data_IF_101964973743
#
_entry.id   IF_101964973743
#
_cell.length_a   1.000
_cell.length_b   1.000
_cell.length_c   1.000
_cell.angle_alpha   90.00
_cell.angle_beta   90.00
_cell.angle_gamma   90.00
#
_symmetry.space_group_name_H-M   'P 1'
#
loop_
_entity.id
_entity.type
_entity.pdbx_description
1 polymer ?
#
# COMPACT_ATOMS: atom_id res chain seq x y z
N UNK A 1 38.51 47.05 -44.80
CA UNK A 1 38.46 45.47 -43.79
C UNK A 1 39.00 45.18 -42.78
N UNK A 2 39.98 45.95 -42.18
CA UNK A 2 40.29 45.65 -40.64
C UNK A 2 39.45 46.32 -39.90
N UNK A 3 38.95 47.36 -39.72
CA UNK A 3 38.06 48.11 -39.13
C UNK A 3 36.85 47.96 -39.04
N UNK A 4 35.99 47.18 -40.27
CA UNK A 4 34.91 46.52 -40.65
C UNK A 4 34.78 45.88 -39.71
N UNK A 5 36.28 44.67 -39.90
CA UNK A 5 36.10 43.39 -38.86
C UNK A 5 36.00 43.70 -37.66
N UNK A 6 37.23 44.88 -37.28
CA UNK A 6 36.61 45.14 -35.78
C UNK A 6 35.34 45.50 -35.28
N UNK A 7 34.29 46.22 -36.11
CA UNK A 7 33.21 47.39 -36.18
C UNK A 7 32.22 45.90 -36.03
N UNK A 8 32.08 44.75 -36.57
CA UNK A 8 31.75 43.82 -36.40
C UNK A 8 31.75 42.94 -35.56
N UNK A 9 33.15 42.40 -34.83
CA UNK A 9 33.54 41.96 -33.37
C UNK A 9 32.47 42.62 -32.48
N UNK A 10 32.45 44.06 -32.61
CA UNK A 10 32.21 44.81 -31.34
C UNK A 10 30.55 44.30 -30.88
N UNK A 11 29.79 44.57 -32.68
CA UNK A 11 28.40 44.60 -32.32
C UNK A 11 28.09 43.19 -31.85
N UNK A 12 29.22 42.30 -32.15
CA UNK A 12 28.52 40.97 -32.07
C UNK A 12 28.78 40.48 -30.42
N UNK A 13 29.76 41.11 -29.70
CA UNK A 13 29.90 41.14 -28.32
C UNK A 13 28.77 41.72 -27.52
N UNK A 14 28.44 43.15 -28.35
CA UNK A 14 27.25 43.58 -28.00
C UNK A 14 25.62 42.92 -27.77
N UNK A 15 26.10 42.32 -28.65
CA UNK A 15 24.35 41.61 -29.09
C UNK A 15 24.82 40.23 -28.08
N UNK A 16 25.56 39.88 -27.53
CA UNK A 16 26.25 38.30 -26.72
C UNK A 16 25.85 39.52 -25.43
N UNK A 17 26.37 40.48 -24.98
CA UNK A 17 25.88 40.98 -23.33
C UNK A 17 24.79 41.06 -23.62
N UNK A 18 23.72 41.57 -24.72
CA UNK A 18 22.17 42.05 -24.45
C UNK A 18 21.44 40.78 -24.29
N UNK A 19 21.98 39.55 -24.72
CA UNK A 19 21.27 38.43 -25.38
C UNK A 19 21.37 37.63 -23.96
N UNK A 20 22.92 37.54 -23.21
CA UNK A 20 22.72 36.54 -22.09
C UNK A 20 21.66 37.18 -20.82
N UNK A 21 21.36 38.14 -20.16
CA UNK A 21 20.49 38.54 -19.54
C UNK A 21 19.04 38.06 -19.37
N UNK A 22 18.55 38.41 -20.77
CA UNK A 22 17.61 37.92 -21.13
C UNK A 22 17.21 35.78 -21.02
N UNK A 23 18.60 35.83 -21.55
CA UNK A 23 18.76 34.32 -21.21
C UNK A 23 18.58 33.43 -19.95
N UNK A 24 19.33 34.57 -18.99
CA UNK A 24 19.46 33.91 -17.65
C UNK A 24 18.46 34.26 -17.11
N UNK A 25 17.23 35.10 -17.58
CA UNK A 25 16.07 35.33 -16.92
C UNK A 25 15.25 34.38 -17.36
N UNK A 26 15.23 33.68 -18.33
CA UNK A 26 14.48 32.86 -19.23
C UNK A 26 14.95 31.38 -18.41
N UNK A 27 16.11 31.03 -18.42
CA UNK A 27 16.30 30.44 -17.73
C UNK A 27 15.81 30.00 -16.01
N UNK A 28 15.72 31.05 -15.33
CA UNK A 28 15.19 31.27 -13.75
C UNK A 28 14.06 30.75 -13.90
N UNK A 29 13.10 31.63 -14.90
CA UNK A 29 11.83 31.09 -14.98
C UNK A 29 11.83 29.63 -15.33
N UNK A 30 12.00 28.97 -16.08
CA UNK A 30 11.93 27.90 -16.45
C UNK A 30 12.25 26.68 -15.46
N UNK A 31 13.11 27.43 -14.54
CA UNK A 31 13.71 26.43 -13.13
C UNK A 31 12.60 26.34 -12.38
N UNK A 32 11.88 27.99 -12.14
CA UNK A 32 10.97 28.14 -11.40
C UNK A 32 9.84 26.98 -11.44
N UNK A 33 9.75 27.17 -13.02
CA UNK A 33 7.97 26.77 -13.31
C UNK A 33 8.58 24.95 -12.92
N UNK A 34 9.57 24.45 -13.67
CA UNK A 34 9.99 23.14 -13.14
C UNK A 34 9.81 22.22 -11.59
N UNK A 35 10.49 23.26 -10.91
CA UNK A 35 10.24 23.07 -9.51
C UNK A 35 8.96 23.14 -9.16
N UNK A 36 8.04 23.94 -10.16
CA UNK A 36 6.43 24.11 -9.06
C UNK A 36 5.89 22.37 -9.29
N UNK A 37 6.57 22.04 -11.01
CA UNK A 37 5.71 20.90 -11.36
C UNK A 37 6.39 19.94 -10.46
N UNK A 38 7.17 19.50 -10.40
CA UNK A 38 7.95 18.66 -9.66
C UNK A 38 7.61 18.58 -8.12
N UNK A 39 6.88 19.92 -7.63
CA UNK A 39 6.46 19.85 -6.15
C UNK A 39 4.91 19.33 -6.44
N UNK A 40 4.41 19.29 -7.66
CA UNK A 40 2.65 18.94 -7.62
C UNK A 40 2.75 18.09 -7.73
N UNK A 41 3.87 17.06 -9.08
CA UNK A 41 3.82 15.97 -8.91
C UNK A 41 3.86 15.02 -7.37
N UNK A 42 5.19 15.54 -6.73
CA UNK A 42 5.72 15.22 -5.57
C UNK A 42 4.22 14.89 -4.28
N UNK A 43 3.36 16.01 -4.29
CA UNK A 43 2.19 15.90 -3.51
C UNK A 43 1.20 14.43 -4.23
N UNK A 44 0.68 14.57 -5.47
CA UNK A 44 0.27 13.64 -5.78
C UNK A 44 0.76 12.41 -6.14
N UNK A 45 1.79 11.95 -5.96
CA UNK A 45 2.36 10.83 -5.59
C UNK A 45 1.98 10.28 -4.26
N UNK A 46 2.80 11.43 -3.06
CA UNK A 46 2.30 11.32 -1.49
C UNK A 46 0.46 10.86 -1.51
N UNK A 47 -0.32 11.82 -2.20
CA UNK A 47 -1.66 11.35 -1.81
C UNK A 47 -1.49 9.91 -2.25
N UNK A 48 -1.98 9.65 -3.52
CA UNK A 48 -1.99 8.63 -4.28
C UNK A 48 -1.50 6.71 -2.92
N UNK A 49 -0.33 7.17 -2.68
CA UNK A 49 0.54 6.70 -1.63
C UNK A 49 -0.35 6.09 -0.67
N UNK A 50 -0.96 7.64 0.27
CA UNK A 50 -1.27 7.39 1.18
C UNK A 50 -2.85 6.58 1.23
N UNK A 51 -3.29 6.76 0.15
CA UNK A 51 -4.94 6.21 -0.30
C UNK A 51 -4.36 4.41 -0.20
N UNK A 52 -3.72 3.95 -1.11
CA UNK A 52 -3.29 2.87 -1.42
C UNK A 52 -2.77 2.15 0.17
N UNK A 53 -2.29 2.91 1.01
CA UNK A 53 -1.42 2.51 2.23
C UNK A 53 -2.65 2.23 3.35
N UNK A 54 -3.46 3.11 3.17
CA UNK A 54 -5.09 3.13 3.96
C UNK A 54 -5.66 2.46 3.73
N UNK A 55 -6.50 1.92 1.97
CA UNK A 55 -6.57 0.72 1.79
C UNK A 55 -5.82 -0.76 1.66
N UNK A 56 -4.83 -1.07 1.81
CA UNK A 56 -4.29 -1.77 2.29
C UNK A 56 -3.97 -2.10 3.77
N UNK A 57 -4.03 -1.32 4.38
CA UNK A 57 -4.46 -1.50 6.14
C UNK A 57 -5.72 -2.09 6.18
N UNK A 58 -6.96 -1.48 5.14
CA UNK A 58 -8.17 -1.52 5.74
C UNK A 58 -8.49 -2.72 5.49
N UNK A 59 -7.98 -3.63 4.34
CA UNK A 59 -8.00 -4.53 3.93
C UNK A 59 -7.36 -5.72 4.65
N UNK A 60 -6.38 -5.74 5.25
CA UNK A 60 -5.41 -6.20 6.26
C UNK A 60 -6.32 -6.39 7.66
N UNK A 61 -6.52 -5.81 8.19
CA UNK A 61 -7.92 -5.48 8.96
C UNK A 61 -9.15 -5.74 9.03
N UNK A 62 -9.86 -6.09 7.86
CA UNK A 62 -10.54 -6.48 7.75
C UNK A 62 -10.81 -7.99 7.06
N UNK A 63 -9.77 -8.71 6.51
CA UNK A 63 -8.96 -9.82 6.60
C UNK A 63 -8.76 -10.78 8.02
N UNK A 64 -8.43 -9.59 8.82
CA UNK A 64 -8.16 -9.97 10.47
C UNK A 64 -9.47 -10.18 11.21
N UNK A 65 -10.27 -9.32 11.06
CA UNK A 65 -11.66 -9.27 11.83
C UNK A 65 -12.80 -10.80 10.83
N UNK A 66 -12.23 -11.05 9.55
CA UNK A 66 -13.42 -11.94 8.98
C UNK A 66 -12.72 -13.11 9.79
N UNK A 67 -11.44 -13.00 10.42
CA UNK A 67 -10.50 -14.60 11.07
C UNK A 67 -11.95 -14.87 12.11
N UNK A 68 -11.84 -14.12 13.14
CA UNK A 68 -12.79 -13.76 14.34
C UNK A 68 -14.48 -14.53 14.20
N UNK A 69 -14.73 -13.52 13.07
CA UNK A 69 -15.84 -13.90 12.16
C UNK A 69 -16.36 -15.15 11.91
N UNK A 70 -14.85 -16.53 11.06
CA UNK A 70 -15.31 -17.29 10.93
C UNK A 70 -15.14 -18.63 12.11
N UNK A 71 -14.33 -18.18 12.77
CA UNK A 71 -14.11 -19.07 14.09
C UNK A 71 -15.24 -19.01 15.33
N UNK A 72 -16.35 -18.11 15.30
CA UNK A 72 -17.32 -17.68 16.36
C UNK A 72 -18.80 -18.47 15.47
N UNK A 73 -18.85 -18.51 14.12
CA UNK A 73 -19.64 -19.22 13.16
C UNK A 73 -19.67 -20.86 13.41
N UNK A 74 -17.91 -21.19 13.15
CA UNK A 74 -18.40 -22.42 13.44
C UNK A 74 -18.37 -22.77 14.87
N UNK A 75 -17.82 -22.31 15.78
CA UNK A 75 -18.11 -22.80 17.17
C UNK A 75 -19.86 -22.88 17.29
N UNK A 76 -20.21 -21.51 17.02
CA UNK A 76 -21.93 -21.49 17.48
C UNK A 76 -22.73 -22.63 16.23
N UNK A 77 -22.15 -23.29 15.30
CA UNK A 77 -22.40 -24.32 14.50
C UNK A 77 -22.41 -25.27 15.12
N UNK A 78 -21.24 -26.17 15.64
CA UNK A 78 -20.98 -26.90 16.77
C UNK A 78 -21.87 -26.95 18.22
N UNK A 79 -21.94 -26.12 18.67
CA UNK A 79 -22.95 -26.31 19.83
C UNK A 79 -24.17 -26.28 20.14
N UNK A 80 -24.88 -25.91 18.05
CA UNK A 80 -26.62 -26.13 17.81
C UNK A 80 -26.26 -27.82 17.01
N UNK A 81 -25.27 -28.21 16.68
CA UNK A 81 -25.70 -29.88 16.31
C UNK A 81 -25.23 -30.88 16.82
N UNK A 82 -24.62 -31.29 18.21
CA UNK A 82 -24.27 -31.64 18.65
C UNK A 82 -23.44 -33.20 17.79
N UNK A 83 -22.55 -32.82 16.77
CA UNK A 83 -21.85 -34.26 15.95
C UNK A 83 -20.75 -32.79 15.71
N UNK A 84 -19.67 -33.33 15.86
CA UNK A 84 -18.06 -32.85 16.02
C UNK A 84 -17.74 -32.88 14.76
N UNK A 85 -18.43 -32.09 13.42
CA UNK A 85 -18.15 -31.78 11.99
C UNK A 85 -18.24 -30.33 11.48
N UNK A 86 -16.52 -30.19 10.77
CA UNK A 86 -16.31 -28.93 10.58
C UNK A 86 -17.08 -28.53 9.18
N UNK A 87 -17.43 -27.40 9.09
CA UNK A 87 -18.99 -26.90 8.25
C UNK A 87 -17.42 -26.39 6.78
N UNK A 88 -18.49 -26.37 6.10
CA UNK A 88 -17.93 -26.65 4.68
C UNK A 88 -17.56 -25.12 4.32
N UNK A 89 -18.14 -23.79 5.33
CA UNK A 89 -17.68 -22.35 5.34
C UNK A 89 -16.32 -22.37 5.62
N UNK A 90 -16.21 -23.29 6.69
CA UNK A 90 -14.62 -22.94 7.48
C UNK A 90 -13.39 -23.39 6.79
N UNK A 91 -13.78 -24.70 5.98
CA UNK A 91 -13.59 -25.31 5.10
C UNK A 91 -12.83 -24.66 3.97
N UNK A 92 -13.52 -23.65 3.40
CA UNK A 92 -13.41 -22.88 2.09
C UNK A 92 -12.61 -21.93 2.57
N UNK A 93 -13.29 -20.98 3.92
CA UNK A 93 -12.32 -19.76 4.65
C UNK A 93 -10.69 -20.34 4.38
N UNK A 94 -10.21 -21.26 4.75
CA UNK A 94 -9.05 -21.43 4.92
C UNK A 94 -8.41 -22.54 3.70
N UNK A 95 -9.01 -22.39 3.11
CA UNK A 95 -8.14 -22.62 1.86
C UNK A 95 -8.00 -20.78 1.10
N UNK A 96 -9.00 -20.49 1.14
CA UNK A 96 -8.91 -18.78 0.74
C UNK A 96 -7.72 -18.01 1.31
N UNK A 97 -7.38 -18.25 2.38
CA UNK A 97 -6.61 -17.38 3.25
C UNK A 97 -5.26 -17.72 3.33
N UNK A 98 -5.31 -19.63 3.68
CA UNK A 98 -3.93 -20.09 2.90
C UNK A 98 -3.40 -19.83 1.38
N UNK A 99 -4.02 -19.28 0.40
CA UNK A 99 -3.80 -18.77 -0.88
C UNK A 99 -2.95 -17.39 -0.66
N UNK A 100 -3.39 -16.65 0.52
CA UNK A 100 -2.98 -14.93 0.78
C UNK A 100 -1.63 -15.17 0.93
N UNK A 101 -1.10 -14.30 0.51
CA UNK A 101 1.19 -14.20 1.16
C UNK A 101 0.52 -12.86 1.90
N UNK A 102 -0.47 -12.01 2.08
CA UNK A 102 -0.65 -11.24 3.42
C UNK A 102 -1.54 -11.78 4.76
N UNK A 103 -1.81 -13.10 4.69
CA UNK A 103 -2.46 -13.47 6.02
C UNK A 103 -1.63 -13.95 6.86
N UNK A 104 -1.54 -13.57 7.93
CA UNK A 104 -0.85 -14.28 9.36
C UNK A 104 -0.78 -15.33 9.06
N UNK A 105 0.50 -16.19 8.64
CA UNK A 105 0.34 -17.64 8.36
C UNK A 105 0.19 -18.50 10.05
N UNK A 106 0.23 -17.86 11.42
CA UNK A 106 -0.17 -18.57 12.88
C UNK A 106 -1.57 -18.69 12.39
N UNK A 107 -2.08 -17.58 11.54
CA UNK A 107 -3.95 -17.74 12.23
C UNK A 107 -4.36 -18.70 11.08
N UNK A 108 -3.59 -18.95 9.79
CA UNK A 108 -3.79 -19.86 9.01
C UNK A 108 -3.52 -21.55 9.39
N UNK A 109 -2.50 -21.95 9.98
CA UNK A 109 -2.19 -22.55 10.85
C UNK A 109 -3.22 -23.33 11.57
N UNK A 110 -3.52 -22.45 12.40
CA UNK A 110 -4.60 -22.79 13.37
C UNK A 110 -5.83 -23.14 12.81
N UNK A 111 -6.39 -22.53 12.03
CA UNK A 111 -7.41 -23.01 10.74
C UNK A 111 -7.37 -24.58 10.43
N UNK A 112 -5.90 -24.65 10.03
CA UNK A 112 -5.32 -26.43 9.43
C UNK A 112 -5.97 -26.90 10.19
N UNK A 113 -5.02 -26.56 11.29
CA UNK A 113 -5.02 -27.67 12.60
C UNK A 113 -6.69 -28.10 13.28
N UNK A 114 -7.74 -26.87 12.70
CA UNK A 114 -9.48 -27.38 13.35
C UNK A 114 -9.74 -28.43 12.09
N UNK A 115 -9.16 -27.63 10.72
CA UNK A 115 -9.74 -28.44 9.53
C UNK A 115 -8.86 -30.20 9.37
N UNK A 116 -7.79 -30.40 10.33
CA UNK A 116 -7.37 -31.47 10.44
C UNK A 116 -7.54 -32.39 11.77
N UNK A 117 -8.67 -31.57 12.43
CA UNK A 117 -9.28 -31.98 13.66
C UNK A 117 -7.35 -32.01 14.47
N UNK A 118 -6.65 -31.87 14.29
CA UNK A 118 -5.36 -32.02 15.54
C UNK A 118 -5.90 -30.73 16.92
N UNK A 119 -6.31 -29.75 16.63
CA UNK A 119 -7.11 -28.60 17.52
C UNK A 119 -8.41 -28.32 17.39
N UNK A 120 -9.27 -28.32 18.45
CA UNK A 120 -10.75 -28.02 18.21
C UNK A 120 -11.14 -26.58 18.02
N UNK A 121 -12.17 -26.09 17.74
CA UNK A 121 -12.54 -24.55 17.40
C UNK A 121 -12.66 -24.10 18.66
N UNK A 122 -13.06 -24.42 19.63
CA UNK A 122 -12.86 -24.27 21.27
C UNK A 122 -11.59 -23.62 21.21
N UNK A 123 -10.59 -24.52 20.90
CA UNK A 123 -8.94 -24.09 21.22
C UNK A 123 -8.83 -22.45 20.90
N UNK A 124 -9.32 -22.28 19.68
CA UNK A 124 -9.14 -21.04 19.18
C UNK A 124 -10.49 -20.16 19.29
N UNK A 125 -11.05 -20.53 19.60
CA UNK A 125 -12.15 -19.36 20.22
C UNK A 125 -12.20 -18.47 21.09
N UNK A 126 -11.93 -19.71 22.53
CA UNK A 126 -11.36 -18.91 23.77
C UNK A 126 -10.04 -17.90 23.91
N UNK A 127 -9.78 -17.77 22.46
CA UNK A 127 -8.23 -17.12 22.75
C UNK A 127 -8.52 -15.77 21.27
N UNK A 128 -9.83 -15.88 20.92
CA UNK A 128 -9.80 -15.25 19.36
C UNK A 128 -9.33 -14.42 19.43
N UNK A 129 -9.86 -13.31 19.95
CA UNK A 129 -9.70 -11.62 20.76
C UNK A 129 -8.03 -11.32 20.81
N UNK A 130 -7.06 -12.23 21.17
CA UNK A 130 -6.02 -12.41 22.02
C UNK A 130 -5.45 -12.58 20.44
N UNK A 131 -5.48 -13.42 19.37
CA UNK A 131 -5.15 -14.34 18.44
C UNK A 131 -5.33 -12.69 17.35
N UNK A 132 -6.29 -12.38 17.13
CA UNK A 132 -6.64 -11.25 16.62
C UNK A 132 -5.94 -10.10 17.29
N UNK A 133 -5.85 -9.78 18.08
CA UNK A 133 -5.33 -8.88 18.83
C UNK A 133 -4.01 -8.32 18.44
N UNK A 134 -3.17 -9.55 18.34
CA UNK A 134 -1.80 -9.52 17.59
C UNK A 134 -1.32 -8.53 15.87
N UNK A 135 -2.68 -8.53 15.37
CA UNK A 135 -2.27 -8.63 13.98
C UNK A 135 -3.49 -7.59 13.55
N UNK A 136 -4.18 -6.99 14.31
CA UNK A 136 -4.71 -5.58 13.90
C UNK A 136 -3.90 -4.52 13.76
N UNK A 137 -3.52 -4.19 12.71
CA UNK A 137 -2.64 -2.40 12.70
C UNK A 137 -3.99 -1.32 12.90
#
# INVERSE_FOLDING_TARGET
MIEELKAELQKLEDSKAEAQPKIDELNKERNKELALVEQRYDALIANVSKDVDELEEKVYNDLIESFEKIVMHEFDAKRSTNIYRITKKLKAYTQFVSDLDMYPKELAEKLQQVVSQEITIEDVAYNVDKLKGKYLK
#
